data_IF_220923069348
#
_entry.id   IF_220923069348
#
_cell.length_a   1.000
_cell.length_b   1.000
_cell.length_c   1.000
_cell.angle_alpha   90.00
_cell.angle_beta   90.00
_cell.angle_gamma   90.00
#
_symmetry.space_group_name_H-M   'P 1'
#
loop_
_entity.id
_entity.type
_entity.pdbx_description
1 polymer ?
#
# COMPACT_ATOMS: atom_id res chain seq x y z
N UNK A 1 25.46 -12.91 -27.51
CA UNK A 1 24.54 -11.70 -28.12
C UNK A 1 25.04 -10.90 -26.51
N UNK A 2 25.35 -9.58 -26.79
CA UNK A 2 25.47 -8.02 -26.00
C UNK A 2 24.66 -8.71 -24.85
N UNK A 3 24.69 -8.80 -23.48
CA UNK A 3 24.03 -8.68 -22.84
C UNK A 3 23.53 -7.12 -22.38
N UNK A 4 22.04 -6.99 -22.33
CA UNK A 4 22.28 -5.51 -21.65
C UNK A 4 22.00 -5.04 -20.51
N UNK A 5 22.74 -4.00 -20.13
CA UNK A 5 22.94 -3.78 -18.77
C UNK A 5 21.87 -2.99 -18.14
N UNK A 6 21.58 -3.15 -16.75
CA UNK A 6 20.79 -2.22 -15.77
C UNK A 6 20.37 -0.91 -16.48
N UNK A 7 21.23 -0.24 -16.80
CA UNK A 7 21.22 1.35 -16.74
C UNK A 7 20.47 1.42 -18.06
N UNK A 8 20.49 0.26 -19.51
CA UNK A 8 19.32 0.81 -20.36
C UNK A 8 18.34 0.84 -20.22
N UNK A 9 17.67 -0.10 -19.08
CA UNK A 9 16.34 -0.59 -18.32
C UNK A 9 15.57 0.68 -17.91
N UNK A 10 16.88 1.40 -17.16
CA UNK A 10 15.79 2.52 -16.87
C UNK A 10 15.97 4.09 -17.72
N UNK A 11 16.38 3.61 -18.64
CA UNK A 11 16.65 4.81 -19.64
C UNK A 11 15.27 4.43 -21.08
N UNK A 12 15.14 2.84 -20.78
CA UNK A 12 14.20 2.74 -22.13
C UNK A 12 13.03 3.18 -21.63
N UNK A 13 12.24 3.42 -20.39
CA UNK A 13 11.31 3.90 -20.14
C UNK A 13 11.13 5.46 -19.91
N UNK A 14 11.99 6.35 -20.40
CA UNK A 14 11.71 7.16 -20.63
C UNK A 14 10.85 7.57 -21.50
N UNK A 15 9.46 7.57 -21.30
CA UNK A 15 8.27 8.05 -22.52
C UNK A 15 8.92 9.44 -22.77
N UNK A 16 9.41 9.63 -23.92
CA UNK A 16 9.72 11.22 -24.82
C UNK A 16 8.41 12.19 -24.59
N UNK A 17 8.21 12.65 -23.81
CA UNK A 17 7.32 13.97 -23.25
C UNK A 17 8.13 14.76 -24.49
N UNK A 18 7.44 14.53 -25.77
CA UNK A 18 7.67 15.45 -27.18
C UNK A 18 7.23 17.09 -26.81
N UNK A 19 7.95 17.85 -25.76
CA UNK A 19 8.12 18.86 -25.54
C UNK A 19 7.66 19.93 -27.62
N UNK A 20 6.83 20.28 -27.33
CA UNK A 20 6.52 21.32 -28.35
C UNK A 20 7.27 22.28 -28.30
N UNK A 21 8.09 22.25 -29.27
CA UNK A 21 9.03 23.63 -29.64
C UNK A 21 8.16 24.46 -29.10
N UNK A 22 8.56 25.60 -28.47
CA UNK A 22 7.77 27.26 -28.37
C UNK A 22 8.50 27.79 -29.49
N UNK A 23 7.59 28.16 -30.99
CA UNK A 23 7.87 28.78 -31.53
C UNK A 23 6.89 30.23 -30.33
N UNK A 24 7.95 31.07 -30.55
CA UNK A 24 7.47 32.44 -29.87
C UNK A 24 6.40 33.16 -31.34
N UNK A 25 5.15 32.94 -30.46
CA UNK A 25 4.01 34.05 -31.42
C UNK A 25 3.29 34.70 -30.03
N UNK A 26 3.72 35.97 -30.13
CA UNK A 26 2.28 36.45 -29.34
C UNK A 26 1.14 36.34 -29.50
N UNK A 27 0.45 36.28 -28.43
CA UNK A 27 -0.85 35.54 -28.47
C UNK A 27 -1.13 35.67 -26.63
N UNK A 28 -1.06 35.90 -26.04
CA UNK A 28 -1.78 35.52 -24.63
C UNK A 28 -3.06 34.92 -24.55
N UNK A 29 -3.58 33.65 -24.62
CA UNK A 29 -4.18 32.77 -24.62
C UNK A 29 -3.63 32.55 -22.69
N UNK A 30 -4.56 33.47 -22.20
CA UNK A 30 -4.35 32.75 -20.81
C UNK A 30 -5.40 31.81 -20.83
N UNK A 31 -3.92 30.59 -20.00
CA UNK A 31 -4.65 28.93 -19.62
C UNK A 31 -5.64 29.65 -18.46
N UNK A 32 -6.27 28.59 -19.41
CA UNK A 32 -7.92 28.93 -18.40
C UNK A 32 -7.27 28.07 -16.59
N UNK A 33 -7.66 28.85 -15.41
CA UNK A 33 -6.74 28.26 -14.83
C UNK A 33 -8.27 27.12 -13.78
N UNK A 34 -7.59 25.96 -14.01
CA UNK A 34 -8.94 24.77 -13.65
C UNK A 34 -9.48 25.51 -12.51
N UNK A 35 -10.62 25.26 -12.33
CA UNK A 35 -11.09 25.28 -10.87
C UNK A 35 -10.58 24.62 -9.75
N UNK A 36 -10.71 25.19 -8.43
CA UNK A 36 -10.93 24.21 -7.31
C UNK A 36 -11.64 22.85 -7.04
N UNK A 37 -10.51 22.20 -7.15
CA UNK A 37 -10.92 20.52 -6.89
C UNK A 37 -10.44 19.92 -5.72
N UNK A 38 -11.13 18.60 -5.14
CA UNK A 38 -11.00 18.38 -4.12
C UNK A 38 -11.12 16.78 -4.58
N UNK A 39 -10.25 15.40 -4.45
CA UNK A 39 -10.28 14.58 -5.16
C UNK A 39 -11.33 13.61 -4.11
N UNK A 40 -11.87 12.29 -4.40
CA UNK A 40 -12.20 11.32 -3.65
C UNK A 40 -11.25 10.58 -2.62
N UNK A 41 -11.36 10.80 -1.14
CA UNK A 41 -11.04 10.36 -0.26
C UNK A 41 -10.24 8.70 -0.49
N UNK A 42 -9.37 8.52 0.30
CA UNK A 42 -8.68 6.93 -0.08
C UNK A 42 -8.40 6.71 1.88
N UNK A 43 -9.12 5.68 2.04
CA UNK A 43 -9.56 5.27 4.00
C UNK A 43 -7.47 4.35 3.99
N UNK A 44 -6.97 4.89 5.06
CA UNK A 44 -5.56 4.54 5.00
C UNK A 44 -5.28 3.99 6.06
N UNK A 45 -4.03 2.70 6.39
CA UNK A 45 -3.44 2.25 7.51
C UNK A 45 -4.65 2.17 8.36
N UNK A 46 -5.79 1.33 8.04
CA UNK A 46 -7.14 0.93 9.47
C UNK A 46 -6.57 0.36 10.51
N UNK A 47 -6.54 0.48 11.88
CA UNK A 47 -6.68 -0.44 12.91
C UNK A 47 -8.28 -0.37 13.16
N UNK A 48 -8.09 -1.14 14.89
CA UNK A 48 -9.25 -1.51 15.17
C UNK A 48 -10.05 -0.20 15.66
N UNK A 49 -9.30 1.27 15.94
CA UNK A 49 -9.98 1.82 16.63
C UNK A 49 -9.14 3.43 15.97
N UNK A 50 -8.62 3.32 15.03
CA UNK A 50 -8.03 4.17 14.01
C UNK A 50 -8.48 4.15 12.63
N UNK A 51 -7.97 5.09 11.61
CA UNK A 51 -8.24 5.32 10.74
C UNK A 51 -7.46 6.16 9.90
N UNK A 52 -6.53 6.44 8.81
CA UNK A 52 -6.66 7.58 7.90
C UNK A 52 -7.38 8.01 6.81
N UNK A 53 -7.51 9.32 7.02
CA UNK A 53 -8.35 9.63 5.31
C UNK A 53 -7.17 10.74 5.01
N UNK A 54 -7.25 10.25 3.61
CA UNK A 54 -6.03 11.16 2.32
C UNK A 54 -6.90 11.51 1.89
N UNK A 55 -6.41 12.53 0.83
CA UNK A 55 -7.42 12.93 -0.73
C UNK A 55 -7.18 14.05 -1.41
N UNK A 56 -6.17 14.49 -2.84
CA UNK A 56 -5.60 14.57 -3.52
C UNK A 56 -6.24 16.60 -3.46
N UNK A 57 -5.54 17.48 -3.43
CA UNK A 57 -5.95 18.95 -3.99
C UNK A 57 -5.64 19.66 -5.07
N UNK A 58 -5.94 20.20 -6.02
CA UNK A 58 -5.28 20.99 -7.18
C UNK A 58 -4.61 22.54 -6.95
N UNK A 59 -4.90 22.73 -5.38
CA UNK A 59 -4.31 24.13 -5.16
C UNK A 59 -4.32 24.37 -3.67
N UNK A 60 -3.48 25.32 -3.22
CA UNK A 60 -3.38 25.44 -1.83
C UNK A 60 -4.58 25.28 -0.93
N UNK A 61 -4.95 24.82 0.04
CA UNK A 61 -5.71 24.22 0.96
C UNK A 61 -5.53 23.61 1.89
N UNK A 62 -6.83 23.72 3.12
CA UNK A 62 -6.88 22.85 4.29
C UNK A 62 -7.71 22.04 4.32
N UNK A 63 -8.65 21.57 5.52
CA UNK A 63 -9.20 20.57 5.41
C UNK A 63 -9.96 20.09 7.02
N UNK A 64 -10.50 19.16 6.75
CA UNK A 64 -11.25 18.51 8.06
C UNK A 64 -11.80 16.95 7.30
N UNK A 65 -12.30 15.95 8.20
CA UNK A 65 -13.19 15.21 8.10
C UNK A 65 -13.90 15.22 8.67
N UNK A 66 -15.20 15.38 8.78
CA UNK A 66 -16.23 14.68 9.52
C UNK A 66 -17.10 13.54 9.23
N UNK A 67 -17.01 12.93 10.55
CA UNK A 67 -17.14 11.68 10.99
C UNK A 67 -18.68 11.38 11.52
N UNK A 68 -19.40 10.50 11.50
CA UNK A 68 -20.62 10.21 12.76
C UNK A 68 -20.81 8.43 12.81
N UNK A 69 -21.25 7.67 13.79
CA UNK A 69 -21.69 6.75 13.59
C UNK A 69 -23.62 6.78 12.55
N UNK A 70 -23.74 7.17 12.55
CA UNK A 70 -25.07 6.94 11.48
C UNK A 70 -24.84 7.97 10.59
N UNK A 71 -25.63 7.75 9.26
CA UNK A 71 -25.76 8.29 7.74
C UNK A 71 -26.64 9.41 7.88
N UNK A 72 -27.28 9.55 9.20
CA UNK A 72 -27.55 11.07 8.73
C UNK A 72 -26.93 12.59 9.63
N UNK A 73 -25.36 12.01 10.21
CA UNK A 73 -24.30 12.35 10.33
C UNK A 73 -25.12 13.31 11.64
N UNK A 74 -26.05 13.04 12.76
CA UNK A 74 -26.85 13.17 13.91
C UNK A 74 -25.13 13.47 14.85
N UNK A 75 -25.16 13.94 15.84
CA UNK A 75 -23.66 13.92 16.54
C UNK A 75 -22.19 13.53 16.13
N UNK A 76 -22.56 14.46 14.20
CA UNK A 76 -21.22 14.35 13.87
C UNK A 76 -19.93 15.23 14.63
N UNK A 77 -18.76 14.87 14.41
CA UNK A 77 -17.55 16.04 15.01
C UNK A 77 -16.39 15.59 13.58
N UNK A 78 -15.79 16.55 14.02
CA UNK A 78 -14.73 16.73 12.78
C UNK A 78 -13.17 16.49 12.93
N UNK A 79 -12.59 16.38 12.75
CA UNK A 79 -10.90 16.51 12.58
C UNK A 79 -10.16 16.62 11.55
N UNK A 80 -9.92 17.52 12.30
CA UNK A 80 -8.79 18.87 11.08
C UNK A 80 -7.64 18.11 10.81
N UNK A 81 -7.05 18.30 9.18
CA UNK A 81 -5.98 17.74 8.49
C UNK A 81 -4.92 18.78 9.23
N UNK A 82 -3.79 17.77 9.39
CA UNK A 82 -2.12 17.84 9.75
C UNK A 82 -2.28 17.69 11.71
N UNK A 83 -1.43 18.22 12.37
CA UNK A 83 -1.21 18.00 13.93
C UNK A 83 -1.05 18.87 14.35
N UNK A 84 -1.70 19.03 15.35
CA UNK A 84 -2.04 19.75 16.44
C UNK A 84 -0.22 20.93 16.47
N UNK A 85 -0.10 22.45 16.96
CA UNK A 85 -1.50 23.11 17.22
C UNK A 85 -2.31 23.70 15.25
N UNK A 86 -1.06 23.05 14.57
CA UNK A 86 -1.69 24.11 13.33
C UNK A 86 -2.28 22.85 12.22
N UNK A 87 -3.22 22.92 11.91
CA UNK A 87 -4.10 22.61 10.68
C UNK A 87 -3.53 22.35 9.17
N UNK A 88 -3.11 21.20 8.52
CA UNK A 88 -2.69 20.92 7.58
C UNK A 88 -2.44 22.54 5.75
N UNK A 89 -1.26 22.44 5.27
CA UNK A 89 -1.78 23.74 4.33
C UNK A 89 -1.07 23.22 3.21
N UNK A 90 -1.12 22.56 2.30
CA UNK A 90 -0.92 21.83 1.48
C UNK A 90 -1.50 21.85 -0.19
N UNK A 91 -0.79 22.10 -1.23
CA UNK A 91 -1.80 22.30 -2.74
C UNK A 91 -1.89 20.88 -3.48
N UNK A 92 -1.17 19.86 -3.09
CA UNK A 92 -1.31 18.95 -3.59
C UNK A 92 -2.49 17.39 -2.86
N UNK A 93 -2.23 17.62 -1.51
CA UNK A 93 -2.86 16.24 -0.73
C UNK A 93 -3.21 16.51 0.28
N UNK A 94 -3.93 16.68 0.96
CA UNK A 94 -4.58 16.73 2.41
C UNK A 94 -5.30 15.18 3.23
N UNK A 95 -4.36 15.33 4.70
CA UNK A 95 -4.10 14.01 5.06
C UNK A 95 -5.46 14.00 6.84
N UNK A 96 -5.75 13.32 7.32
CA UNK A 96 -6.38 13.54 8.95
C UNK A 96 -6.32 12.27 9.32
N UNK A 97 -5.80 11.76 10.82
CA UNK A 97 -5.98 10.42 11.17
C UNK A 97 -7.24 10.80 12.27
N UNK A 98 -7.98 9.59 12.31
CA UNK A 98 -9.30 9.80 13.14
C UNK A 98 -8.94 8.83 14.35
N UNK A 99 -9.11 9.18 15.30
CA UNK A 99 -8.83 7.95 16.05
C UNK A 99 -10.15 7.95 17.58
N UNK A 100 -9.83 6.77 18.31
CA UNK A 100 -10.99 6.59 19.51
C UNK A 100 -12.30 5.98 18.42
N UNK A 101 -12.33 5.45 17.80
CA UNK A 101 -12.74 4.89 17.20
C UNK A 101 -13.53 3.07 18.04
N UNK A 102 -14.75 2.57 17.80
CA UNK A 102 -15.01 1.51 18.24
C UNK A 102 -14.26 0.47 17.29
N UNK A 103 -14.25 -0.75 17.47
CA UNK A 103 -13.39 -1.64 16.84
C UNK A 103 -14.72 -2.65 16.28
N UNK A 104 -15.02 -2.93 15.17
CA UNK A 104 -15.60 -3.58 14.21
C UNK A 104 -17.51 -2.93 14.03
N UNK A 105 -17.12 -1.45 14.16
CA UNK A 105 -18.32 -0.45 14.02
C UNK A 105 -18.23 0.25 13.12
N UNK A 106 -19.25 0.14 11.79
CA UNK A 106 -19.50 1.32 10.80
C UNK A 106 -19.61 2.85 11.27
N UNK A 107 -19.23 3.31 10.68
CA UNK A 107 -18.90 5.43 10.43
C UNK A 107 -18.99 5.59 8.89
N UNK A 108 -19.85 6.75 9.29
CA UNK A 108 -20.25 7.26 7.94
C UNK A 108 -19.19 8.91 8.07
N UNK A 109 -18.79 9.69 7.00
CA UNK A 109 -17.78 10.32 6.90
C UNK A 109 -17.90 11.07 5.76
N UNK A 110 -17.13 12.29 5.46
CA UNK A 110 -16.90 13.06 4.39
C UNK A 110 -15.86 13.93 4.53
N UNK A 111 -15.16 14.45 3.34
CA UNK A 111 -14.37 15.26 3.79
C UNK A 111 -14.38 16.83 3.09
N UNK A 112 -13.65 17.68 3.95
CA UNK A 112 -14.25 19.17 4.04
C UNK A 112 -13.19 19.65 3.45
N UNK A 113 -13.01 20.75 2.62
CA UNK A 113 -11.35 21.30 2.15
C UNK A 113 -11.64 22.83 1.56
N UNK A 114 -11.29 23.77 2.31
CA UNK A 114 -11.18 25.20 2.21
C UNK A 114 -9.89 25.63 1.41
N UNK A 115 -10.43 26.08 0.39
CA UNK A 115 -9.08 26.90 -0.80
C UNK A 115 -8.12 28.12 0.48
N UNK A 116 -7.08 28.11 0.27
CA UNK A 116 -6.81 28.95 0.72
C UNK A 116 -5.90 30.18 -0.54
N UNK A 117 -6.66 31.11 -0.48
CA UNK A 117 -6.06 32.12 -1.89
C UNK A 117 -4.90 32.90 -1.20
N UNK A 118 -4.35 32.84 0.04
CA UNK A 118 -3.31 34.02 0.30
C UNK A 118 -2.83 33.37 1.62
N UNK A 119 -1.72 32.81 1.52
CA UNK A 119 -0.73 32.55 3.11
C UNK A 119 0.54 33.60 3.23
N UNK A 120 -0.14 34.92 2.70
CA UNK A 120 0.86 35.94 2.17
C UNK A 120 0.74 36.35 4.45
N UNK A 121 2.39 36.82 4.66
CA UNK A 121 2.56 37.16 5.99
C UNK A 121 1.89 37.05 7.74
N UNK A 122 2.75 36.30 8.27
CA UNK A 122 2.31 35.69 8.91
C UNK A 122 1.94 36.22 10.27
N UNK A 123 2.84 37.83 10.19
CA UNK A 123 2.65 38.47 11.27
C UNK A 123 1.27 39.73 11.10
N UNK A 124 0.64 39.85 10.30
CA UNK A 124 -0.20 41.09 10.01
C UNK A 124 -1.33 40.83 8.89
N UNK A 125 -1.34 39.93 7.89
CA UNK A 125 -2.61 39.50 7.00
C UNK A 125 -3.27 38.50 7.28
N UNK A 126 -4.44 39.03 7.31
CA UNK A 126 -5.36 37.73 7.21
C UNK A 126 -5.29 36.98 6.30
N UNK A 127 -5.39 35.84 6.64
CA UNK A 127 -5.47 34.59 5.68
C UNK A 127 -7.18 34.79 4.53
N UNK A 128 -7.16 34.81 3.43
CA UNK A 128 -7.87 34.79 2.66
C UNK A 128 -8.66 33.50 2.24
N UNK A 129 -9.65 33.09 2.41
CA UNK A 129 -10.48 31.77 1.66
C UNK A 129 -11.17 31.87 0.83
N UNK A 130 -10.92 30.79 0.05
CA UNK A 130 -11.73 30.57 -1.76
C UNK A 130 -13.43 29.89 -1.24
N UNK A 131 -13.00 29.02 -2.34
CA UNK A 131 -14.21 27.62 -2.25
C UNK A 131 -14.07 26.93 -1.44
N UNK A 132 -15.15 27.04 -0.47
CA UNK A 132 -15.36 25.56 0.32
C UNK A 132 -15.96 24.15 -0.95
N UNK A 133 -15.91 23.04 -0.64
CA UNK A 133 -15.91 22.10 -0.94
C UNK A 133 -16.59 20.49 0.25
N UNK A 134 -17.44 20.48 -0.02
CA UNK A 134 -18.08 18.71 1.06
C UNK A 134 -17.65 18.03 0.07
N UNK A 135 -17.36 17.23 0.22
CA UNK A 135 -17.15 15.76 -0.59
C UNK A 135 -18.05 14.83 -0.20
N UNK A 136 -18.69 13.85 -0.76
CA UNK A 136 -19.65 12.86 -0.58
C UNK A 136 -19.81 11.99 0.56
N UNK A 137 -20.90 11.60 1.57
CA UNK A 137 -20.63 10.87 2.40
C UNK A 137 -20.29 9.22 1.73
N UNK A 138 -19.37 9.02 2.44
CA UNK A 138 -18.68 7.24 2.55
C UNK A 138 -18.83 7.12 3.93
N UNK A 139 -19.23 5.16 4.03
CA UNK A 139 -19.01 4.49 4.91
C UNK A 139 -18.08 3.66 5.05
N UNK A 140 -17.50 2.85 6.23
CA UNK A 140 -16.29 1.87 6.37
C UNK A 140 -16.61 1.40 7.78
N UNK A 141 -16.28 0.36 7.79
CA UNK A 141 -16.06 -0.27 9.21
C UNK A 141 -14.65 -0.48 9.44
N UNK A 142 -14.94 -0.27 10.94
CA UNK A 142 -13.33 -0.40 11.31
C UNK A 142 -12.78 -1.84 11.49
N UNK A 143 -11.43 -2.23 11.93
CA UNK A 143 -11.20 -3.87 11.67
C UNK A 143 -11.71 -4.03 13.67
N UNK A 144 -11.09 -5.43 13.74
CA UNK A 144 -12.08 -5.90 15.02
C UNK A 144 -11.87 -7.33 15.10
N UNK A 145 -12.18 -8.34 15.87
CA UNK A 145 -12.84 -9.35 16.33
C UNK A 145 -14.03 -10.02 15.87
N UNK A 146 -15.03 -8.81 15.81
CA UNK A 146 -16.31 -8.75 15.23
C UNK A 146 -16.92 -8.48 13.73
N UNK A 147 -15.52 -8.29 12.46
CA UNK A 147 -15.55 -7.81 11.72
C UNK A 147 -15.72 -8.86 10.72
N UNK A 148 -15.79 -8.91 9.22
CA UNK A 148 -15.93 -9.75 8.61
C UNK A 148 -14.45 -10.27 8.19
N UNK A 149 -14.34 -11.64 7.97
CA UNK A 149 -13.17 -11.94 8.08
C UNK A 149 -12.66 -12.23 6.50
N UNK A 150 -12.21 -11.51 6.29
CA UNK A 150 -11.94 -11.16 4.46
C UNK A 150 -11.12 -10.08 4.29
N UNK A 151 -9.97 -10.28 3.35
CA UNK A 151 -9.28 -9.36 2.71
C UNK A 151 -9.11 -9.92 1.41
N UNK A 152 -8.11 -8.51 0.95
CA UNK A 152 -8.02 -8.58 -0.17
C UNK A 152 -6.37 -8.24 -0.64
N UNK A 153 -5.72 -8.70 -1.29
CA UNK A 153 -4.16 -7.77 -1.88
C UNK A 153 -4.08 -7.90 -3.13
N UNK A 154 -3.69 -6.41 -3.40
CA UNK A 154 -2.94 -6.19 -4.70
C UNK A 154 -1.27 -5.93 -4.60
N UNK A 155 -0.78 -5.89 -5.07
CA UNK A 155 1.03 -5.75 -5.51
C UNK A 155 1.51 -5.61 -7.22
N UNK A 156 2.34 -4.87 -6.84
CA UNK A 156 3.08 -4.56 -8.23
C UNK A 156 2.50 -3.65 -9.22
N UNK A 157 1.50 -2.70 -8.58
CA UNK A 157 0.47 -2.04 -9.73
C UNK A 157 1.67 -0.71 -10.35
N UNK A 158 2.48 -0.70 -10.11
CA UNK A 158 3.64 0.27 -10.70
C UNK A 158 2.93 1.33 -11.37
N UNK A 159 1.78 1.87 -11.10
CA UNK A 159 1.29 3.13 -12.02
C UNK A 159 0.87 2.78 -13.64
N UNK A 160 1.02 1.27 -13.76
CA UNK A 160 0.58 0.99 -15.00
C UNK A 160 -0.58 0.82 -14.93
N UNK A 161 -1.89 2.02 -15.40
CA UNK A 161 -2.81 2.03 -15.43
C UNK A 161 -3.78 1.10 -16.60
N UNK A 162 -2.97 0.54 -17.03
CA UNK A 162 -3.62 -0.53 -18.65
C UNK A 162 -4.19 -1.57 -17.70
N UNK A 163 -3.31 -1.81 -16.85
CA UNK A 163 -4.07 -3.16 -16.19
C UNK A 163 -4.36 -2.87 -14.55
N UNK A 164 -3.89 -1.55 -14.23
CA UNK A 164 -4.57 -1.29 -12.92
C UNK A 164 -6.28 -1.48 -12.83
N UNK A 165 -6.69 -0.64 -13.82
CA UNK A 165 -8.11 -0.80 -13.94
C UNK A 165 -9.08 -1.85 -13.80
N UNK A 166 -8.57 -3.18 -14.22
CA UNK A 166 -9.09 -4.55 -13.56
C UNK A 166 -9.56 -4.92 -12.99
N UNK A 167 -8.11 -4.74 -11.90
CA UNK A 167 -7.53 -4.51 -10.06
C UNK A 167 -8.80 -3.87 -9.64
N UNK A 168 -8.50 -2.60 -9.81
CA UNK A 168 -9.73 -1.73 -9.60
C UNK A 168 -11.24 -1.87 -9.61
N UNK A 169 -11.71 -2.79 -11.12
CA UNK A 169 -12.90 -2.98 -11.19
C UNK A 169 -13.41 -4.08 -9.99
N UNK A 170 -12.36 -5.65 -10.20
CA UNK A 170 -12.46 -6.04 -9.39
C UNK A 170 -12.79 -5.86 -7.97
N UNK A 171 -11.83 -5.00 -7.42
CA UNK A 171 -12.51 -4.14 -6.13
C UNK A 171 -12.92 -3.71 -5.62
N UNK A 172 -13.80 -3.23 -6.25
CA UNK A 172 -15.09 -2.53 -6.56
C UNK A 172 -15.90 -3.70 -6.21
N UNK A 173 -16.12 -4.54 -7.56
CA UNK A 173 -17.03 -5.67 -7.60
C UNK A 173 -16.69 -6.49 -6.36
N UNK A 174 -15.90 -6.90 -5.66
CA UNK A 174 -15.75 -7.87 -4.40
C UNK A 174 -16.32 -7.62 -3.50
N UNK A 175 -16.11 -5.84 -3.20
CA UNK A 175 -16.13 -4.93 -2.29
C UNK A 175 -15.40 -5.81 -0.68
N UNK A 176 -14.45 -5.81 -0.56
CA UNK A 176 -13.92 -6.59 0.74
C UNK A 176 -13.84 -5.53 2.09
N UNK A 177 -13.81 -6.09 3.06
CA UNK A 177 -13.70 -4.77 4.52
C UNK A 177 -12.35 -4.28 4.45
N UNK A 178 -11.05 -5.04 3.46
CA UNK A 178 -9.94 -4.54 3.82
C UNK A 178 -9.00 -4.85 2.66
N UNK A 179 -8.29 -4.20 2.12
CA UNK A 179 -7.55 -4.35 1.39
C UNK A 179 -5.88 -4.24 1.94
N UNK A 180 -5.17 -4.77 1.28
CA UNK A 180 -3.42 -4.68 1.58
C UNK A 180 -2.75 -4.35 0.43
N UNK A 181 -2.49 -3.43 0.04
CA UNK A 181 -1.33 -2.57 -0.86
C UNK A 181 0.19 -3.12 -0.91
N UNK A 182 0.07 -4.08 -1.47
CA UNK A 182 1.85 -4.80 -0.91
C UNK A 182 2.91 -4.53 -2.07
N UNK A 183 2.60 -3.44 -1.92
CA UNK A 183 4.60 -2.83 -2.41
C UNK A 183 4.03 -2.30 -3.97
N UNK A 184 4.79 -1.92 -4.21
CA UNK A 184 5.45 -0.97 -6.05
C UNK A 184 4.22 -0.64 -6.15
N UNK A 185 3.95 0.30 -5.37
CA UNK A 185 2.61 1.15 -6.29
C UNK A 185 3.35 2.19 -7.39
N UNK A 186 4.44 2.23 -7.45
CA UNK A 186 5.72 2.85 -8.32
C UNK A 186 6.23 2.48 -8.66
N UNK A 187 7.35 2.88 -10.31
CA UNK A 187 8.54 2.59 -10.40
C UNK A 187 9.27 3.59 -9.77
N UNK A 188 9.07 4.57 -9.37
CA UNK A 188 9.94 5.53 -8.68
C UNK A 188 9.34 6.75 -8.12
N UNK A 189 9.73 7.62 -7.12
CA UNK A 189 9.17 8.45 -6.29
C UNK A 189 9.69 9.16 -6.05
N UNK A 190 9.97 10.14 -7.15
CA UNK A 190 10.93 11.68 -7.45
C UNK A 190 10.40 12.27 -6.83
N UNK A 191 8.72 13.07 -6.87
CA UNK A 191 8.07 14.19 -6.82
C UNK A 191 6.59 13.47 -5.75
N UNK A 192 6.54 14.00 -4.89
CA UNK A 192 4.88 14.09 -4.59
C UNK A 192 3.97 14.14 -4.78
N UNK A 193 3.25 15.18 -6.28
CA UNK A 193 2.39 14.39 -7.28
C UNK A 193 2.44 13.45 -7.78
N UNK A 194 3.50 12.76 -8.14
CA UNK A 194 3.89 11.23 -8.89
C UNK A 194 3.08 10.29 -7.81
N UNK A 195 3.19 10.41 -6.37
CA UNK A 195 2.94 9.71 -5.65
C UNK A 195 1.19 10.09 -5.21
N UNK A 196 0.71 11.03 -5.49
CA UNK A 196 -0.32 11.60 -5.13
C UNK A 196 -1.42 10.90 -6.22
N UNK A 197 -0.98 11.10 -7.07
CA UNK A 197 -1.19 10.31 -8.83
C UNK A 197 -1.65 9.08 -8.67
N UNK A 198 -0.70 8.56 -8.03
CA UNK A 198 -0.65 7.01 -8.12
C UNK A 198 -1.43 6.20 -7.22
N UNK A 199 -1.58 7.41 -5.79
CA UNK A 199 -2.37 6.56 -4.42
C UNK A 199 -3.32 7.18 -4.54
N UNK A 200 -3.65 8.61 -4.79
CA UNK A 200 -4.89 9.33 -4.27
C UNK A 200 -6.18 9.10 -5.38
N UNK A 201 -4.88 9.58 -6.65
CA UNK A 201 -5.92 10.25 -8.27
C UNK A 201 -5.81 8.97 -8.85
N UNK A 202 -5.78 7.78 -9.02
CA UNK A 202 -4.95 6.90 -10.50
C UNK A 202 -6.07 7.42 -11.36
N UNK A 203 -5.54 7.35 -12.62
CA UNK A 203 -6.57 7.81 -13.73
C UNK A 203 -7.27 6.72 -13.91
N UNK A 204 -7.80 6.32 -13.69
CA UNK A 204 -8.69 4.70 -13.88
C UNK A 204 -9.88 4.77 -13.43
N UNK A 205 -10.85 4.56 -13.94
CA UNK A 205 -12.16 3.99 -13.88
C UNK A 205 -12.38 3.51 -12.18
N UNK A 206 -13.35 3.66 -11.73
CA UNK A 206 -13.79 2.80 -10.06
C UNK A 206 -12.53 2.60 -8.59
N UNK A 207 -11.76 3.93 -9.30
CA UNK A 207 -11.30 3.77 -8.01
C UNK A 207 -11.77 4.16 -6.45
N UNK A 208 -12.96 4.97 -6.85
CA UNK A 208 -13.40 5.30 -5.46
C UNK A 208 -13.65 4.32 -4.52
N UNK A 209 -13.57 3.24 -4.84
CA UNK A 209 -13.00 1.88 -3.88
C UNK A 209 -13.21 2.21 -2.43
N UNK A 210 -11.93 3.33 -2.47
CA UNK A 210 -10.74 3.38 -1.58
C UNK A 210 -11.46 4.16 -0.86
N UNK A 211 -12.34 5.07 -1.01
CA UNK A 211 -13.65 5.83 -0.38
C UNK A 211 -14.19 5.07 0.86
N UNK A 212 -14.45 3.51 0.24
CA UNK A 212 -15.05 2.78 1.66
C UNK A 212 -14.75 1.30 2.01
N UNK A 213 -13.32 0.90 1.16
CA UNK A 213 -12.91 0.26 1.13
C UNK A 213 -11.25 0.29 1.92
N UNK A 214 -11.16 0.17 3.32
CA UNK A 214 -9.65 0.86 4.09
C UNK A 214 -8.85 -0.09 3.29
N UNK A 215 -7.21 0.80 3.02
CA UNK A 215 -6.28 -0.04 2.95
C UNK A 215 -4.65 -0.14 4.02
N UNK A 216 -4.60 -1.43 3.65
CA UNK A 216 -3.40 -1.30 4.76
C UNK A 216 -2.21 -1.47 3.79
N UNK A 217 -0.74 -0.77 4.23
CA UNK A 217 0.30 -0.32 2.84
C UNK A 217 0.98 -1.60 3.65
N UNK A 218 1.62 -1.83 2.66
CA UNK A 218 2.91 -2.51 3.32
C UNK A 218 3.83 -2.31 1.35
N UNK A 219 5.33 -2.04 2.07
CA UNK A 219 5.92 -1.33 1.23
C UNK A 219 6.93 -2.39 0.30
N UNK A 220 6.99 -2.07 -1.29
CA UNK A 220 7.74 -2.46 -1.90
C UNK A 220 9.04 -1.79 -1.84
N UNK A 221 10.14 -2.66 -3.37
CA UNK A 221 11.52 -2.40 -3.07
C UNK A 221 11.10 -0.80 -3.24
N UNK A 222 10.62 -0.27 -4.55
CA UNK A 222 10.52 0.08 -5.33
C UNK A 222 9.98 2.05 -4.22
N UNK A 223 8.95 1.39 -4.02
CA UNK A 223 8.96 2.53 -2.84
C UNK A 223 9.71 3.36 -1.83
N UNK A 224 11.19 2.63 -2.20
CA UNK A 224 12.24 3.42 -1.70
C UNK A 224 12.71 3.83 -2.35
N UNK A 225 12.91 4.11 -3.55
CA UNK A 225 13.51 4.48 -4.87
C UNK A 225 13.20 5.98 -5.40
N UNK A 226 13.93 6.91 -5.26
CA UNK A 226 13.31 8.45 -5.78
C UNK A 226 13.72 9.31 -4.91
N UNK A 227 13.50 10.86 -4.54
CA UNK A 227 14.06 11.87 -3.96
C UNK A 227 12.77 11.98 -2.81
N UNK A 228 11.46 11.68 -3.30
CA UNK A 228 10.45 11.76 -2.01
C UNK A 228 10.03 10.55 -1.67
N UNK A 229 10.71 9.35 -1.77
CA UNK A 229 10.54 8.14 -0.95
C UNK A 229 10.58 8.29 0.29
N UNK A 230 11.63 9.74 0.94
CA UNK A 230 12.06 9.36 2.31
C UNK A 230 10.16 9.81 2.83
N UNK A 231 9.81 10.75 2.01
CA UNK A 231 8.50 11.72 2.19
C UNK A 231 7.70 11.19 2.37
N UNK A 232 7.11 10.09 1.25
CA UNK A 232 6.29 8.70 1.22
C UNK A 232 4.63 9.36 2.00
N UNK A 233 5.67 8.90 3.35
CA UNK A 233 4.39 9.18 4.79
C UNK A 233 3.76 10.57 4.34
N UNK A 234 3.93 11.52 3.44
CA UNK A 234 2.74 12.90 3.29
C UNK A 234 1.77 12.50 2.79
N UNK A 235 1.31 11.22 1.96
CA UNK A 235 0.63 10.54 0.54
C UNK A 235 0.02 9.62 1.37
N UNK A 236 1.16 8.47 1.80
CA UNK A 236 0.50 7.53 2.50
C UNK A 236 0.29 7.69 3.93
N UNK A 237 -0.52 7.66 4.54
CA UNK A 237 -0.50 7.75 6.22
C UNK A 237 0.08 6.08 6.66
N UNK A 238 1.18 6.76 7.69
CA UNK A 238 1.39 5.34 8.35
C UNK A 238 0.76 5.67 9.73
N UNK A 239 0.70 4.57 10.68
CA UNK A 239 0.24 4.11 11.71
C UNK A 239 0.34 5.06 12.70
N UNK A 240 -0.48 5.39 13.92
CA UNK A 240 0.05 6.09 15.18
C UNK A 240 1.18 5.09 15.57
N UNK A 241 2.39 6.11 15.97
CA UNK A 241 3.71 5.77 17.03
C UNK A 241 2.74 5.66 18.07
N UNK A 242 1.99 6.00 18.52
CA UNK A 242 1.18 5.26 20.04
C UNK A 242 0.52 3.56 20.07
N UNK A 243 0.37 3.08 19.04
CA UNK A 243 -0.10 1.72 18.86
C UNK A 243 0.96 0.90 19.27
N UNK A 244 2.34 1.37 19.50
CA UNK A 244 3.56 0.84 19.25
C UNK A 244 4.02 1.00 20.34
N UNK A 245 5.02 -0.29 21.11
CA UNK A 245 6.14 0.28 22.04
C UNK A 245 7.13 1.49 21.12
N UNK A 246 7.46 2.11 22.08
CA UNK A 246 8.67 3.19 21.88
C UNK A 246 9.62 2.73 20.98
N UNK A 247 10.63 1.72 21.37
CA UNK A 247 11.82 0.84 20.75
C UNK A 247 11.41 0.69 19.19
N UNK A 248 9.94 0.20 18.77
CA UNK A 248 9.27 0.35 17.74
C UNK A 248 9.17 1.19 17.03
N UNK A 249 9.67 2.69 17.32
CA UNK A 249 8.74 3.62 17.04
C UNK A 249 9.02 3.73 14.77
N UNK A 250 10.54 3.47 14.93
CA UNK A 250 10.95 3.54 13.77
C UNK A 250 10.40 2.57 12.81
N UNK A 251 9.47 1.66 12.91
CA UNK A 251 8.62 0.55 11.79
C UNK A 251 7.42 0.85 11.68
N UNK A 252 7.40 2.50 11.47
CA UNK A 252 6.38 3.47 10.66
C UNK A 252 5.12 2.19 9.33
N UNK A 253 6.24 1.52 8.81
CA UNK A 253 5.74 0.76 7.86
C UNK A 253 4.83 -0.54 7.95
N UNK A 254 4.66 -1.26 9.63
CA UNK A 254 4.54 -2.52 9.67
C UNK A 254 3.12 -2.30 10.51
N UNK A 255 2.58 -3.54 10.26
CA UNK A 255 1.41 -3.26 10.84
C UNK A 255 1.44 -4.84 11.12
N UNK A 256 0.45 -5.03 12.91
CA UNK A 256 -0.38 -6.43 13.14
C UNK A 256 -1.92 -5.79 13.54
N UNK A 257 -2.70 -6.52 13.06
CA UNK A 257 -4.32 -5.75 13.12
C UNK A 257 -4.87 -7.50 13.03
N UNK A 258 -6.18 -7.63 13.57
CA UNK A 258 -7.23 -8.50 13.79
C UNK A 258 -8.03 -8.30 12.84
N UNK A 259 -8.61 -9.12 11.72
CA UNK A 259 -9.70 -8.21 10.64
C UNK A 259 -10.69 -9.65 11.02
N UNK A 260 -11.67 -9.61 11.89
CA UNK A 260 -12.72 -11.41 11.97
C UNK A 260 -11.59 -12.03 13.22
N UNK A 261 -11.77 -13.20 12.25
CA UNK A 261 -10.87 -14.33 12.64
C UNK A 261 -9.71 -14.60 11.71
N UNK A 262 -8.97 -13.29 11.38
CA UNK A 262 -7.73 -13.71 10.44
C UNK A 262 -7.12 -12.48 11.48
N UNK A 263 -5.53 -12.77 11.68
CA UNK A 263 -4.33 -11.98 12.16
C UNK A 263 -3.70 -11.82 11.07
N UNK A 264 -3.67 -10.41 10.78
CA UNK A 264 -2.58 -9.85 9.26
C UNK A 264 -1.54 -9.07 9.85
N UNK A 265 -0.24 -9.76 9.62
CA UNK A 265 0.93 -8.84 9.97
C UNK A 265 1.50 -8.57 8.65
N UNK A 266 1.88 -7.17 8.51
CA UNK A 266 2.83 -6.54 7.25
C UNK A 266 4.06 -6.47 7.91
N UNK A 267 4.77 -7.25 6.87
CA UNK A 267 6.43 -6.81 6.91
C UNK A 267 7.11 -6.13 6.04
N UNK A 268 7.98 -5.19 6.32
CA UNK A 268 8.83 -4.55 5.43
C UNK A 268 9.94 -5.09 4.86
N UNK A 269 10.31 -5.44 3.66
CA UNK A 269 11.47 -6.19 3.05
C UNK A 269 12.65 -4.95 3.00
N UNK A 270 12.24 -4.19 2.71
CA UNK A 270 13.12 -2.83 2.64
C UNK A 270 13.43 -2.59 1.30
N UNK A 271 14.44 -2.21 0.63
CA UNK A 271 14.97 -2.15 -0.69
C UNK A 271 15.62 -3.45 -1.23
N UNK A 272 15.62 -4.09 -2.22
CA UNK A 272 16.12 -5.42 -2.48
C UNK A 272 17.88 -5.27 -2.67
N UNK A 273 18.47 -4.24 -2.06
CA UNK A 273 20.00 -4.02 -2.04
C UNK A 273 20.67 -4.22 -0.65
N UNK A 274 21.92 -5.00 -0.65
CA UNK A 274 22.33 -4.26 0.65
C UNK A 274 23.05 -3.16 0.79
N UNK A 275 23.23 -2.89 2.33
CA UNK A 275 23.22 -1.71 3.06
C UNK A 275 25.09 -1.18 2.49
N UNK A 276 26.02 -1.85 2.00
CA UNK A 276 27.15 -1.40 1.30
C UNK A 276 27.26 -1.55 -0.31
N UNK A 277 25.63 -1.73 -1.01
CA UNK A 277 25.57 -1.13 -2.74
C UNK A 277 25.79 0.23 -2.55
N UNK A 278 26.87 0.44 -3.79
CA UNK A 278 26.91 1.89 -3.81
C UNK A 278 26.06 3.19 -4.40
N UNK A 279 24.81 1.97 -4.92
CA UNK A 279 23.70 3.12 -5.67
C UNK A 279 23.05 3.63 -4.41
N UNK A 280 23.03 2.90 -2.67
CA UNK A 280 22.65 3.91 -1.66
C UNK A 280 23.17 4.82 -0.56
N UNK A 281 24.74 4.67 -1.54
CA UNK A 281 25.64 6.02 -1.26
C UNK A 281 25.47 5.93 0.23
N UNK A 282 25.79 4.84 1.14
CA UNK A 282 25.33 5.08 2.79
C UNK A 282 24.04 5.74 3.34
N UNK A 283 23.25 5.53 2.56
CA UNK A 283 22.18 6.17 3.19
C UNK A 283 20.75 4.76 3.42
N UNK A 284 21.13 3.75 2.68
CA UNK A 284 20.82 2.39 3.50
C UNK A 284 20.79 1.83 5.01
N UNK A 285 19.99 1.61 5.67
CA UNK A 285 20.48 0.17 7.12
C UNK A 285 19.45 -0.29 7.31
N UNK A 286 18.96 -1.38 6.15
CA UNK A 286 18.06 -2.06 5.54
C UNK A 286 18.16 -3.49 6.75
N UNK A 287 19.88 -3.90 7.29
CA UNK A 287 19.96 -4.97 7.97
C UNK A 287 20.04 -5.14 9.44
N UNK A 288 19.87 -3.73 9.44
CA UNK A 288 18.82 -3.30 10.59
C UNK A 288 17.65 -3.27 10.94
N UNK A 289 17.16 -2.70 9.94
CA UNK A 289 15.33 -2.66 9.93
C UNK A 289 14.79 -3.69 9.83
N UNK A 290 15.73 -5.05 9.00
CA UNK A 290 14.91 -6.04 9.22
C UNK A 290 15.41 -6.98 10.42
N UNK A 291 16.46 -6.56 11.02
CA UNK A 291 16.51 -7.01 12.35
C UNK A 291 16.09 -6.95 13.17
N UNK A 292 15.05 -5.56 13.28
CA UNK A 292 14.54 -4.75 14.61
C UNK A 292 13.17 -5.38 14.39
N UNK A 293 12.86 -5.49 13.22
CA UNK A 293 11.54 -5.92 12.62
C UNK A 293 11.25 -7.67 13.22
N UNK A 294 12.01 -8.05 13.24
CA UNK A 294 12.09 -9.79 13.93
C UNK A 294 11.47 -9.57 15.39
N UNK A 295 12.35 -8.67 15.93
CA UNK A 295 11.97 -8.81 17.51
C UNK A 295 10.05 -7.86 17.48
N UNK A 296 10.26 -6.99 16.47
CA UNK A 296 8.48 -6.49 16.94
C UNK A 296 7.72 -7.69 16.11
N UNK A 297 8.39 -8.70 15.44
CA UNK A 297 7.45 -9.69 14.58
C UNK A 297 6.87 -10.54 16.02
N UNK A 298 7.89 -11.17 16.93
CA UNK A 298 8.03 -11.59 18.27
C UNK A 298 6.87 -10.79 18.68
N UNK A 299 6.60 -9.81 19.17
CA UNK A 299 5.88 -8.69 20.40
C UNK A 299 4.98 -8.86 19.42
N UNK A 300 4.48 -8.65 18.09
CA UNK A 300 3.10 -8.40 17.71
C UNK A 300 2.03 -9.97 17.50
N UNK A 301 3.25 -10.80 17.40
CA UNK A 301 2.46 -11.90 16.97
C UNK A 301 2.10 -12.52 18.51
N UNK A 302 2.48 -12.16 19.72
CA UNK A 302 2.36 -12.62 20.81
C UNK A 302 1.39 -11.88 21.80
N UNK A 303 0.94 -10.75 21.08
CA UNK A 303 -0.34 -9.94 21.61
C UNK A 303 -1.82 -10.72 21.71
N UNK A 304 -2.08 -10.56 22.89
CA UNK A 304 -3.44 -12.22 23.30
C UNK A 304 -4.56 -12.14 21.78
N UNK A 305 -4.73 -10.81 21.08
CA UNK A 305 -5.48 -10.37 20.38
C UNK A 305 -5.12 -10.81 18.98
N UNK A 306 -3.95 -10.78 18.75
CA UNK A 306 -3.38 -11.54 17.22
C UNK A 306 -3.17 -12.79 17.83
N UNK A 307 -2.57 -13.25 18.56
CA UNK A 307 -2.21 -14.90 19.12
C UNK A 307 -3.85 -15.29 19.10
N UNK A 308 -4.62 -15.07 19.46
CA UNK A 308 -6.05 -15.51 19.61
C UNK A 308 -6.31 -16.02 18.21
N UNK A 309 -6.21 -15.87 17.52
CA UNK A 309 -7.01 -15.37 15.83
C UNK A 309 -6.73 -16.97 15.28
N UNK A 310 -7.99 -17.75 15.08
CA UNK A 310 -8.12 -19.13 14.28
C UNK A 310 -7.04 -18.84 12.87
N UNK A 311 -6.61 -17.65 11.96
CA UNK A 311 -5.70 -17.33 11.32
C UNK A 311 -5.23 -16.50 11.47
N UNK A 312 -3.72 -16.59 10.64
CA UNK A 312 -2.62 -15.96 10.57
C UNK A 312 -2.01 -16.03 8.92
N UNK A 313 -2.09 -14.12 8.95
CA UNK A 313 -1.37 -14.20 7.22
C UNK A 313 -0.45 -13.18 7.56
N UNK A 314 0.96 -13.38 6.91
CA UNK A 314 1.81 -12.26 6.61
C UNK A 314 1.79 -11.66 4.92
N UNK A 315 1.92 -10.81 4.97
CA UNK A 315 1.96 -9.60 3.96
C UNK A 315 3.68 -8.97 4.20
N UNK A 316 4.30 -9.44 2.73
CA UNK A 316 5.86 -8.99 2.67
C UNK A 316 5.72 -8.57 1.21
N UNK A 317 6.64 -7.65 0.77
CA UNK A 317 6.60 -7.67 -0.74
C UNK A 317 7.67 -8.48 -1.76
N UNK A 318 8.26 -8.78 -0.94
CA UNK A 318 9.48 -9.71 -1.71
C UNK A 318 9.62 -10.87 -0.63
N UNK A 319 9.59 -12.08 -1.47
CA UNK A 319 9.48 -13.26 -1.15
C UNK A 319 10.27 -13.27 -0.85
N UNK A 320 10.14 -14.45 0.92
CA UNK A 320 11.16 -15.00 1.68
C UNK A 320 11.57 -16.01 0.93
N UNK A 321 11.02 -17.08 0.30
CA UNK A 321 11.45 -18.43 -0.05
C UNK A 321 11.00 -18.30 -1.98
N UNK A 322 12.62 -18.54 -2.21
CA UNK A 322 12.42 -18.48 -3.96
C UNK A 322 13.42 -19.96 -4.18
N UNK A 323 12.03 -20.54 -5.33
CA UNK A 323 12.46 -21.67 -6.23
C UNK A 323 13.00 -21.88 -6.97
N UNK A 324 14.44 -20.64 -7.35
CA UNK A 324 15.20 -20.43 -8.29
C UNK A 324 14.74 -20.32 -9.68
N UNK A 325 12.82 -20.42 -9.90
CA UNK A 325 12.01 -19.77 -10.80
C UNK A 325 11.53 -18.60 -10.79
N UNK A 326 12.79 -17.30 -10.59
CA UNK A 326 12.42 -15.80 -10.67
C UNK A 326 12.34 -15.66 -12.46
N UNK A 327 11.69 -15.05 -12.84
CA UNK A 327 11.34 -14.44 -14.41
C UNK A 327 12.45 -13.28 -14.57
N UNK A 328 12.46 -12.94 -13.28
CA UNK A 328 14.15 -11.80 -13.47
C UNK A 328 15.75 -11.84 -14.01
N UNK A 329 15.78 -13.76 -13.93
CA UNK A 329 16.82 -13.98 -14.32
C UNK A 329 18.24 -14.30 -13.75
N UNK A 330 17.98 -13.75 -11.90
CA UNK A 330 18.77 -13.31 -11.04
C UNK A 330 19.29 -14.99 -10.83
N UNK A 331 19.41 -15.57 -11.70
CA UNK A 331 20.15 -17.13 -11.31
C UNK A 331 21.22 -17.12 -10.36
N UNK A 332 22.57 -16.52 -10.69
CA UNK A 332 23.79 -17.00 -10.13
C UNK A 332 23.38 -15.60 -8.57
N UNK A 333 22.98 -14.84 -8.61
CA UNK A 333 22.97 -13.86 -7.63
C UNK A 333 21.95 -13.86 -5.98
N UNK A 334 21.32 -14.86 -6.57
CA UNK A 334 20.50 -15.84 -5.70
C UNK A 334 20.94 -16.56 -4.35
N UNK A 335 22.24 -17.23 -5.00
CA UNK A 335 23.32 -17.24 -4.11
C UNK A 335 24.49 -16.98 -3.55
N UNK A 336 24.64 -15.68 -4.13
CA UNK A 336 25.62 -14.73 -3.85
C UNK A 336 25.48 -13.58 -3.67
N UNK A 337 24.54 -12.61 -4.04
CA UNK A 337 24.38 -11.44 -3.73
C UNK A 337 23.02 -10.77 -3.89
N UNK A 338 21.71 -10.76 -4.56
CA UNK A 338 20.70 -11.25 -4.30
C UNK A 338 19.80 -11.39 -3.08
N UNK A 339 20.41 -13.03 -2.90
CA UNK A 339 20.32 -13.79 -2.17
C UNK A 339 20.32 -13.65 -0.35
N UNK A 340 21.35 -12.69 -0.38
CA UNK A 340 21.94 -12.71 1.49
C UNK A 340 20.72 -12.02 2.01
N UNK A 341 20.62 -10.68 1.58
CA UNK A 341 19.22 -10.22 2.17
C UNK A 341 17.42 -11.01 2.20
N UNK A 342 17.37 -11.68 1.21
CA UNK A 342 16.37 -12.44 1.25
C UNK A 342 16.18 -14.04 1.93
N UNK A 343 17.64 -13.79 2.06
CA UNK A 343 18.17 -15.26 3.03
C UNK A 343 18.64 -14.42 4.17
N UNK A 344 18.42 -13.30 4.95
CA UNK A 344 18.48 -12.87 6.09
C UNK A 344 16.67 -12.83 6.34
N UNK A 345 15.98 -12.14 5.75
CA UNK A 345 14.44 -12.38 6.10
C UNK A 345 13.95 -13.34 6.48
N UNK A 346 14.21 -14.56 5.44
CA UNK A 346 13.92 -16.13 5.52
C UNK A 346 14.58 -16.68 7.05
N UNK A 347 15.67 -16.09 7.23
CA UNK A 347 16.48 -16.90 8.55
C UNK A 347 15.85 -16.27 10.11
N UNK A 348 15.95 -14.37 9.58
CA UNK A 348 15.36 -14.08 10.78
C UNK A 348 13.75 -14.31 11.32
N UNK A 349 12.86 -14.26 9.70
CA UNK A 349 11.27 -14.40 10.25
C UNK A 349 10.71 -15.40 10.28
N UNK A 350 11.43 -16.33 9.45
CA UNK A 350 11.00 -17.85 8.95
C UNK A 350 10.89 -18.49 10.26
N UNK A 351 11.77 -18.47 11.49
CA UNK A 351 11.47 -19.55 12.85
C UNK A 351 10.06 -18.89 13.47
N UNK A 352 10.37 -17.07 13.62
CA UNK A 352 8.95 -16.23 14.20
C UNK A 352 7.76 -16.99 13.74
N UNK A 353 7.60 -16.79 12.27
CA UNK A 353 6.22 -17.14 11.74
C UNK A 353 5.65 -18.48 12.00
N UNK A 354 7.17 -19.30 11.43
CA UNK A 354 6.83 -20.85 12.20
C UNK A 354 5.98 -21.18 13.60
N UNK A 355 6.96 -21.01 14.34
CA UNK A 355 6.63 -20.98 16.10
C UNK A 355 5.32 -20.36 16.00
N UNK A 356 4.85 -19.15 16.02
CA UNK A 356 3.44 -18.65 15.92
C UNK A 356 2.41 -19.01 14.96
N UNK A 357 2.84 -20.46 14.12
CA UNK A 357 1.93 -20.77 13.15
C UNK A 357 1.36 -19.74 12.19
N UNK A 358 1.90 -19.02 11.67
CA UNK A 358 1.06 -18.66 10.65
C UNK A 358 1.28 -19.16 9.47
N UNK A 359 0.04 -19.28 8.81
CA UNK A 359 -0.03 -20.56 8.07
C UNK A 359 0.50 -19.77 6.83
N UNK A 360 0.07 -18.37 6.33
CA UNK A 360 0.49 -17.80 4.74
C UNK A 360 1.19 -16.61 4.99
N UNK A 361 2.50 -16.41 3.62
CA UNK A 361 2.93 -15.48 3.65
C UNK A 361 2.45 -14.80 1.89
N UNK A 362 1.75 -14.02 2.05
CA UNK A 362 1.76 -13.53 0.43
C UNK A 362 2.68 -11.93 -0.01
N UNK A 363 3.09 -12.59 -1.26
CA UNK A 363 4.51 -11.72 -1.30
C UNK A 363 3.64 -11.06 -3.44
N UNK A 364 4.60 -10.68 -3.55
CA UNK A 364 4.36 -9.31 -4.78
C UNK A 364 5.84 -9.93 -5.39
N UNK A 365 6.52 -8.40 -5.90
CA UNK A 365 8.12 -8.82 -6.69
C UNK A 365 8.34 -9.45 -7.59
N UNK A 366 8.08 -10.62 -7.97
CA UNK A 366 8.19 -11.34 -9.37
C UNK A 366 7.14 -11.29 -10.75
N UNK A 367 6.35 -10.39 -9.91
CA UNK A 367 5.28 -10.06 -11.32
C UNK A 367 4.85 -11.60 -11.81
N UNK A 368 4.46 -12.37 -10.94
CA UNK A 368 3.88 -13.66 -11.67
C UNK A 368 3.34 -14.83 -10.15
N UNK A 369 2.10 -15.11 -10.31
CA UNK A 369 1.05 -15.90 -10.37
C UNK A 369 1.67 -17.52 -9.57
N UNK A 370 2.16 -17.68 -8.20
CA UNK A 370 3.09 -18.73 -7.87
C UNK A 370 2.56 -19.38 -6.48
N UNK A 371 2.71 -20.26 -6.31
CA UNK A 371 2.31 -21.01 -5.19
C UNK A 371 3.44 -22.01 -4.58
N UNK A 372 4.40 -21.08 -3.52
CA UNK A 372 5.18 -22.27 -3.05
C UNK A 372 4.07 -23.00 -1.66
N UNK A 373 4.04 -24.21 -1.98
CA UNK A 373 3.28 -25.14 -1.18
C UNK A 373 4.28 -26.06 -0.12
N UNK A 374 5.95 -25.96 -0.26
CA UNK A 374 6.84 -26.53 0.45
C UNK A 374 7.61 -25.67 0.62
N UNK A 375 7.91 -24.96 2.12
CA UNK A 375 8.89 -24.00 2.29
C UNK A 375 9.81 -24.64 3.17
N UNK A 376 11.01 -24.84 2.53
CA UNK A 376 12.52 -25.92 3.58
C UNK A 376 12.35 -25.19 4.89
N UNK A 377 12.55 -26.18 5.80
CA UNK A 377 12.44 -26.08 7.45
C UNK A 377 11.17 -25.52 8.17
N UNK A 378 10.04 -24.61 7.07
CA UNK A 378 8.77 -24.36 7.57
C UNK A 378 7.28 -24.89 7.31
N UNK A 379 6.89 -24.52 8.23
CA UNK A 379 5.62 -25.08 7.95
C UNK A 379 4.07 -23.97 7.49
N UNK A 380 4.62 -22.90 7.26
CA UNK A 380 3.79 -21.57 6.38
C UNK A 380 4.11 -21.97 4.82
N UNK A 381 3.01 -21.47 4.69
CA UNK A 381 3.01 -21.49 2.68
C UNK A 381 3.30 -19.90 1.94
N UNK A 382 3.62 -20.47 1.13
CA UNK A 382 3.94 -19.04 0.33
C UNK A 382 3.10 -18.47 -1.08
N UNK A 383 2.47 -17.12 -1.30
CA UNK A 383 1.64 -17.27 -2.62
C UNK A 383 2.59 -15.55 -2.74
N UNK A 384 2.57 -15.70 -4.03
CA UNK A 384 2.88 -14.32 -5.35
C UNK A 384 1.72 -13.98 -5.89
N UNK A 385 1.42 -13.01 -5.75
CA UNK A 385 0.69 -11.86 -7.07
C UNK A 385 1.34 -11.71 -8.07
N UNK A 386 0.81 -11.22 -9.22
CA UNK A 386 1.47 -11.07 -10.36
C UNK A 386 1.30 -9.79 -10.56
N UNK A 387 2.09 -9.05 -11.29
CA UNK A 387 2.67 -7.52 -11.91
C UNK A 387 1.57 -6.93 -12.50
N UNK A 388 2.61 -5.76 -13.67
CA UNK A 388 1.36 -4.74 -14.35
C UNK A 388 1.06 -5.59 -15.64
N UNK A 389 1.58 -6.88 -15.86
CA UNK A 389 1.69 -7.07 -17.27
C UNK A 389 0.76 -7.75 -17.58
N UNK A 390 0.32 -7.31 -19.12
CA UNK A 390 -1.46 -7.88 -19.81
C UNK A 390 -1.00 -9.53 -20.93
N UNK A 391 -0.33 -10.48 -20.11
CA UNK A 391 -0.24 -12.09 -21.14
C UNK A 391 0.41 -11.95 -22.11
N UNK A 392 1.80 -10.54 -21.89
CA UNK A 392 2.93 -10.94 -22.90
C UNK A 392 4.05 -11.82 -21.69
N UNK A 393 4.56 -12.87 -22.15
CA UNK A 393 5.61 -13.34 -21.72
C UNK A 393 7.05 -12.30 -22.02
N UNK A 394 6.98 -11.66 -21.21
CA UNK A 394 7.99 -10.78 -21.23
C UNK A 394 9.62 -11.23 -21.31
N UNK A 395 9.80 -12.92 -20.76
CA UNK A 395 10.86 -13.63 -20.40
C UNK A 395 10.67 -14.73 -21.19
N UNK A 396 10.25 -14.88 -22.36
CA UNK A 396 10.16 -16.18 -23.43
C UNK A 396 9.73 -17.33 -23.03
N UNK A 397 9.42 -17.83 -21.39
CA UNK A 397 9.11 -18.71 -20.62
C UNK A 397 7.99 -19.25 -21.14
N UNK A 398 7.80 -19.79 -21.73
CA UNK A 398 6.20 -21.28 -21.84
C UNK A 398 6.02 -21.05 -20.84
N UNK A 399 4.74 -21.08 -20.07
CA UNK A 399 3.98 -21.54 -18.85
C UNK A 399 4.02 -20.45 -17.63
N UNK A 400 4.69 -19.35 -17.66
CA UNK A 400 4.66 -18.45 -16.60
C UNK A 400 3.45 -17.73 -16.70
N UNK A 401 3.05 -17.12 -15.65
CA UNK A 401 1.56 -16.67 -15.75
C UNK A 401 1.81 -14.74 -15.22
N UNK A 402 1.98 -14.41 -16.22
CA UNK A 402 1.92 -12.96 -16.49
C UNK A 402 0.39 -12.05 -16.75
N UNK A 403 0.07 -11.52 -15.85
CA UNK A 403 -1.40 -10.99 -15.33
C UNK A 403 -1.14 -10.08 -14.11
N UNK A 404 -2.19 -8.97 -14.02
CA UNK A 404 -2.72 -8.21 -12.78
C UNK A 404 -3.41 -9.53 -12.36
N UNK A 405 -2.84 -9.66 -10.91
CA UNK A 405 -3.93 -10.14 -9.89
C UNK A 405 -4.20 -9.57 -8.55
N UNK A 406 -5.01 -10.24 -7.92
CA UNK A 406 -5.63 -9.63 -6.97
C UNK A 406 -5.64 -11.21 -5.79
N UNK A 407 -5.46 -11.21 -5.07
CA UNK A 407 -5.47 -12.37 -3.84
C UNK A 407 -6.04 -11.93 -2.68
N UNK A 408 -7.68 -12.78 -2.77
CA UNK A 408 -8.62 -13.01 -1.62
C UNK A 408 -8.23 -13.83 -0.91
N UNK A 409 -8.53 -13.41 -0.05
CA UNK A 409 -8.53 -14.63 1.54
C UNK A 409 -9.88 -14.10 2.37
N UNK A 410 -10.56 -15.22 2.53
CA UNK A 410 -12.11 -15.59 3.20
C UNK A 410 -12.14 -16.54 4.12
N UNK A 411 -12.83 -16.38 5.03
CA UNK A 411 -12.73 -17.78 5.91
C UNK A 411 -14.58 -18.14 5.79
N UNK A 412 -14.57 -19.56 5.35
CA UNK A 412 -15.78 -19.93 4.88
C UNK A 412 -15.66 -21.14 5.84
N UNK A 413 -16.75 -21.55 6.81
CA UNK A 413 -17.10 -22.28 8.09
C UNK A 413 -15.64 -22.46 8.47
N UNK A 414 -14.80 -23.45 8.86
CA UNK A 414 -14.10 -23.68 9.79
C UNK A 414 -12.53 -23.21 8.75
N UNK A 415 -12.28 -23.22 7.41
CA UNK A 415 -11.11 -22.46 6.53
C UNK A 415 -11.11 -21.61 6.13
N UNK A 416 -9.64 -20.96 6.01
CA UNK A 416 -9.44 -19.95 5.51
C UNK A 416 -9.20 -20.52 3.73
N UNK A 417 -9.89 -19.94 2.86
CA UNK A 417 -9.82 -20.22 1.54
C UNK A 417 -8.81 -18.86 1.44
N UNK A 418 -7.81 -19.49 0.41
CA UNK A 418 -7.64 -18.06 -0.61
C UNK A 418 -7.40 -18.40 -1.79
N UNK A 419 -7.83 -17.44 -2.84
CA UNK A 419 -7.93 -17.48 -4.15
C UNK A 419 -7.33 -16.54 -4.76
N UNK A 420 -6.25 -16.73 -6.00
CA UNK A 420 -5.49 -15.68 -6.68
C UNK A 420 -6.90 -15.86 -7.97
N UNK A 421 -7.11 -14.42 -8.38
CA UNK A 421 -8.00 -14.03 -9.31
C UNK A 421 -6.59 -12.91 -10.57
N UNK A 422 -7.28 -13.67 -11.82
CA UNK A 422 -6.55 -13.00 -12.84
C UNK A 422 -8.04 -11.95 -13.09
N UNK A 423 -7.23 -10.45 -13.03
CA UNK A 423 -8.11 -9.55 -13.32
C UNK A 423 -8.24 -9.16 -14.41
N UNK A 424 -7.46 -9.74 -14.97
CA UNK A 424 -7.72 -9.07 -16.59
C UNK A 424 -8.88 -10.46 -17.46
N UNK A 425 -8.43 -11.44 -17.11
CA UNK A 425 -9.78 -12.27 -17.86
C UNK A 425 -10.61 -12.72 -16.42
N UNK A 426 -10.94 -12.11 -15.66
CA UNK A 426 -11.75 -12.17 -14.47
C UNK A 426 -12.28 -13.57 -14.13
N UNK A 427 -11.21 -14.51 -13.79
CA UNK A 427 -11.42 -15.39 -13.25
C UNK A 427 -10.46 -15.96 -12.07
N UNK A 428 -11.14 -16.81 -11.53
CA UNK A 428 -9.73 -17.24 -10.53
C UNK A 428 -8.94 -18.72 -11.29
N UNK A 429 -7.80 -18.35 -10.61
CA UNK A 429 -6.61 -19.14 -11.30
C UNK A 429 -6.21 -20.50 -10.42
N UNK A 430 -6.11 -19.92 -9.32
CA UNK A 430 -5.97 -21.22 -7.84
C UNK A 430 -6.86 -20.83 -6.54
N UNK A 431 -6.93 -21.86 -5.77
CA UNK A 431 -7.23 -21.70 -4.54
C UNK A 431 -6.39 -22.78 -3.62
N UNK A 432 -6.51 -22.17 -2.65
CA UNK A 432 -6.02 -23.12 -1.27
C UNK A 432 -6.37 -22.60 -0.01
N UNK A 433 -6.31 -24.17 0.67
CA UNK A 433 -7.51 -23.79 2.15
C UNK A 433 -6.61 -24.16 3.20
N UNK A 434 -6.73 -23.60 3.92
CA UNK A 434 -5.87 -23.99 5.71
C UNK A 434 -6.90 -23.27 6.68
N UNK A 435 -6.27 -25.06 7.35
CA UNK A 435 -7.20 -25.43 8.92
C UNK A 435 -7.26 -24.36 9.66
N UNK A 436 -7.68 -23.87 10.76
CA UNK A 436 -7.23 -23.08 12.21
C UNK A 436 -5.78 -23.70 12.54
N UNK A 437 -5.29 -22.25 13.00
CA UNK A 437 -3.87 -23.08 13.45
C UNK A 437 -4.22 -23.49 15.37
N UNK A 438 -3.93 -24.41 15.51
CA UNK A 438 -4.04 -25.08 16.89
C UNK A 438 -3.44 -24.69 17.82
#
# INVERSE_FOLDING_TARGET
>A
MPTLNRREFCTAAAFAAASPAFAAADGKEAAEVAAFAAGSPVLESPSETSVGVAWAVNRLATGSVEIAENPQFSGAWAVKTGELPLACLDDQSLSARITGLKPATRYWYRTVTQEVVSDHNPYYAKQKVGKRIEGKIHSFVTLGTGAESRFCVMNDTHAAWKSFRFTAAKLKALAPPVVVWNGDALNCTEEKQTAVQAILEPPVPDVDYAASIPILWASGNHDFQGKFARRLGEVIMVRELSERPSRFAGLVRNFAVRQGGIAMIGLDTGEGLHDEDSRLCGLGSFSRYRALQTEWLEYALSRPEIAAAPFAVAFCHIPLWNTGENPFGCEEPRTKGCASWIRECYEQWGPVLDRHRVQLVVCGHEHCARWDDQIPRFGWKQVLGGGPELGIPQWGEKGKRYFPTLIEGAVKGDQLVVRVHDTWRDRVVSERRFAPRA
#
